data_IF_819798869971
#
_entry.id   IF_819798869971
#
_cell.length_a   1.000
_cell.length_b   1.000
_cell.length_c   1.000
_cell.angle_alpha   90.00
_cell.angle_beta   90.00
_cell.angle_gamma   90.00
#
_symmetry.space_group_name_H-M   'P 1'
#
loop_
_entity.id
_entity.type
_entity.pdbx_description
1 polymer ?
#
# COMPACT_ATOMS: atom_id res chain seq x y z
N UNK A 1 38.23 -68.30 -2.93
CA UNK A 1 36.59 -67.68 -3.14
C UNK A 1 36.62 -66.15 -3.49
N UNK A 2 36.18 -65.57 -4.17
CA UNK A 2 36.28 -64.13 -5.29
C UNK A 2 35.27 -63.50 -4.99
N UNK A 3 35.50 -62.37 -3.78
CA UNK A 3 34.88 -61.32 -3.77
C UNK A 3 33.75 -60.36 -4.72
N UNK A 4 32.67 -60.47 -4.55
CA UNK A 4 31.86 -59.53 -5.57
C UNK A 4 31.75 -58.36 -4.78
N UNK A 5 32.37 -57.36 -5.50
CA UNK A 5 32.03 -55.64 -5.28
C UNK A 5 30.89 -55.64 -6.14
N UNK A 6 30.09 -54.80 -5.31
CA UNK A 6 28.74 -54.94 -6.10
C UNK A 6 28.99 -53.12 -6.17
N UNK A 7 28.83 -52.74 -7.52
CA UNK A 7 28.73 -51.31 -7.81
C UNK A 7 27.59 -50.66 -7.40
N UNK A 8 27.44 -50.03 -6.20
CA UNK A 8 26.33 -49.24 -5.62
C UNK A 8 25.93 -47.65 -6.98
N UNK A 9 24.87 -48.20 -7.73
CA UNK A 9 24.53 -46.61 -8.67
C UNK A 9 24.07 -45.53 -7.96
N UNK A 10 24.85 -44.86 -7.88
CA UNK A 10 24.31 -43.50 -7.15
C UNK A 10 23.14 -43.20 -8.00
N UNK A 11 21.81 -43.35 -7.37
CA UNK A 11 20.16 -42.61 -7.98
C UNK A 11 20.71 -41.43 -7.62
N UNK A 12 20.36 -40.65 -8.95
CA UNK A 12 20.25 -39.33 -9.17
C UNK A 12 18.79 -38.71 -8.56
N UNK A 13 19.07 -37.96 -7.70
CA UNK A 13 18.14 -37.09 -6.65
C UNK A 13 17.30 -36.27 -8.04
N UNK A 14 15.74 -36.71 -8.15
CA UNK A 14 14.76 -35.55 -8.69
C UNK A 14 14.50 -34.84 -8.14
N UNK A 15 14.90 -33.85 -8.99
CA UNK A 15 14.47 -32.28 -8.54
C UNK A 15 12.78 -32.09 -8.13
N UNK A 16 12.84 -31.67 -6.83
CA UNK A 16 11.60 -31.86 -6.10
C UNK A 16 11.07 -30.42 -5.94
N UNK A 17 9.72 -30.23 -6.96
CA UNK A 17 9.69 -28.39 -7.20
C UNK A 17 8.43 -28.44 -6.05
N UNK A 18 9.44 -27.89 -4.70
CA UNK A 18 8.63 -27.62 -3.56
C UNK A 18 7.88 -26.22 -4.13
N UNK A 19 6.57 -26.56 -3.80
CA UNK A 19 5.25 -25.46 -3.96
C UNK A 19 5.44 -25.75 -2.59
N UNK A 20 5.48 -24.27 -1.72
CA UNK A 20 4.89 -23.50 -0.78
C UNK A 20 3.62 -22.53 -0.88
N UNK A 21 2.61 -23.09 -0.57
CA UNK A 21 1.33 -22.22 -0.12
C UNK A 21 1.15 -21.70 1.23
N UNK A 22 2.20 -20.34 1.11
CA UNK A 22 1.88 -19.86 2.48
C UNK A 22 0.45 -18.78 2.18
N UNK A 23 -0.16 -18.77 3.09
CA UNK A 23 -1.39 -18.01 3.11
C UNK A 23 -0.43 -16.85 4.01
N UNK A 24 -1.15 -15.85 3.19
CA UNK A 24 -0.16 -14.52 3.32
C UNK A 24 -0.98 -13.54 4.26
N UNK A 25 -0.20 -14.32 5.86
CA UNK A 25 -0.50 -13.02 6.85
C UNK A 25 0.42 -11.94 7.19
N UNK A 26 0.33 -11.08 6.15
CA UNK A 26 1.47 -9.54 6.32
C UNK A 26 0.72 -8.91 7.77
N UNK A 27 1.80 -8.66 8.26
CA UNK A 27 1.82 -7.79 9.50
C UNK A 27 1.21 -6.65 9.38
N UNK A 28 1.80 -6.12 7.79
CA UNK A 28 1.69 -4.68 8.07
C UNK A 28 0.34 -4.40 7.14
N UNK A 29 0.31 -3.21 6.38
CA UNK A 29 -0.62 -2.67 5.52
C UNK A 29 -0.36 -1.63 5.16
N UNK A 30 0.15 -1.23 3.59
CA UNK A 30 0.37 0.13 3.22
C UNK A 30 -0.81 0.68 2.85
N UNK A 31 -0.84 1.91 2.86
CA UNK A 31 -2.26 2.68 2.43
C UNK A 31 -1.04 4.38 1.68
N UNK A 32 -2.12 4.37 0.14
CA UNK A 32 -1.57 5.44 -0.64
C UNK A 32 -2.69 6.77 -0.03
N UNK A 33 -2.16 8.02 0.66
CA UNK A 33 -3.58 8.85 0.75
C UNK A 33 -3.14 10.07 0.23
N UNK A 34 -4.42 10.55 -0.56
CA UNK A 34 -4.00 12.15 -1.39
C UNK A 34 -4.77 13.20 0.03
N UNK A 35 -3.42 14.20 0.54
CA UNK A 35 -3.89 15.01 1.64
C UNK A 35 -4.44 16.04 0.53
N UNK A 36 -5.39 17.11 1.04
CA UNK A 36 -6.32 17.65 0.24
C UNK A 36 -5.99 18.87 1.45
N UNK A 37 -5.63 20.22 1.49
CA UNK A 37 -5.50 21.42 2.36
C UNK A 37 -6.13 22.68 1.55
N UNK A 38 -7.23 22.83 2.18
CA UNK A 38 -8.16 23.75 1.76
C UNK A 38 -7.31 25.51 2.86
N UNK A 39 -6.23 24.98 3.73
CA UNK A 39 -5.71 26.09 4.14
C UNK A 39 -5.04 26.63 3.53
N UNK A 40 -4.73 27.90 3.08
CA UNK A 40 -3.33 28.59 2.15
C UNK A 40 -1.82 28.28 3.20
N UNK A 41 -2.17 28.09 3.85
CA UNK A 41 -1.10 28.64 5.15
C UNK A 41 -0.16 27.24 5.70
N UNK A 42 -0.22 25.76 4.32
CA UNK A 42 0.50 24.40 4.13
C UNK A 42 0.81 23.90 5.46
N UNK A 43 -0.03 24.00 6.80
CA UNK A 43 0.69 23.31 7.83
C UNK A 43 0.76 21.92 7.65
N UNK A 44 -0.13 21.15 7.09
CA UNK A 44 -0.46 19.80 6.91
C UNK A 44 1.28 19.58 5.39
N UNK A 45 1.76 20.51 5.25
CA UNK A 45 3.13 19.71 4.63
C UNK A 45 4.45 19.52 5.27
N UNK A 46 4.33 19.09 6.49
CA UNK A 46 5.35 18.36 7.35
C UNK A 46 4.41 17.20 7.36
N UNK A 47 5.82 16.09 6.94
CA UNK A 47 5.31 14.74 7.28
C UNK A 47 5.29 14.43 9.48
N UNK A 48 6.11 15.44 9.63
CA UNK A 48 5.70 15.41 11.04
C UNK A 48 4.41 15.24 11.86
N UNK A 49 4.20 16.43 11.17
CA UNK A 49 2.60 17.21 11.81
C UNK A 49 1.53 16.36 11.20
N UNK A 50 2.21 15.87 10.14
CA UNK A 50 0.79 14.33 9.51
C UNK A 50 0.84 13.40 10.45
N UNK A 51 1.70 12.69 10.57
CA UNK A 51 2.16 12.07 11.73
C UNK A 51 0.82 12.21 13.30
N UNK A 52 1.38 13.40 13.54
CA UNK A 52 0.49 13.58 14.71
C UNK A 52 -0.58 14.12 14.69
N UNK A 53 -1.05 14.48 13.76
CA UNK A 53 -2.63 14.34 13.38
C UNK A 53 -3.18 13.08 13.03
N UNK A 54 -2.44 12.00 12.57
CA UNK A 54 -3.05 10.76 11.89
C UNK A 54 -3.41 10.03 13.47
N UNK A 55 -1.96 10.08 14.57
CA UNK A 55 -2.64 9.41 15.99
C UNK A 55 -3.19 10.05 16.88
N UNK A 56 -3.30 12.03 16.73
CA UNK A 56 -4.51 12.54 17.58
C UNK A 56 -5.88 12.15 16.68
N UNK A 57 -6.17 11.49 15.80
CA UNK A 57 -7.41 11.30 14.79
C UNK A 57 -7.71 9.97 15.36
N UNK A 58 -6.60 8.91 15.74
CA UNK A 58 -7.14 7.65 16.44
C UNK A 58 -7.54 7.75 17.79
N UNK A 59 -6.64 8.71 18.32
CA UNK A 59 -6.71 8.68 19.50
C UNK A 59 -8.30 9.32 19.95
N UNK A 60 -8.80 10.19 19.02
CA UNK A 60 -10.40 10.83 18.88
C UNK A 60 -10.89 10.36 18.80
N UNK A 61 -11.31 9.19 17.96
CA UNK A 61 -12.29 8.40 17.56
C UNK A 61 -12.15 7.40 18.33
N UNK A 62 -10.92 6.41 18.59
CA UNK A 62 -10.98 5.05 19.67
C UNK A 62 -10.46 5.05 20.57
N UNK A 63 -10.18 6.25 21.17
CA UNK A 63 -9.06 6.21 22.49
C UNK A 63 -7.86 6.25 22.18
N UNK A 64 -6.87 6.96 23.60
CA UNK A 64 -5.09 6.99 23.85
C UNK A 64 -4.46 6.16 23.18
N UNK A 65 -5.13 4.73 23.76
CA UNK A 65 -4.35 3.86 23.71
C UNK A 65 -4.25 3.86 21.66
N UNK A 66 -5.45 3.78 21.32
CA UNK A 66 -4.99 4.03 19.79
C UNK A 66 -4.22 5.09 19.37
N UNK A 67 -4.12 6.16 19.80
CA UNK A 67 -3.18 6.91 19.71
C UNK A 67 -1.81 6.60 19.65
N UNK A 68 -1.16 6.04 20.84
CA UNK A 68 -0.10 5.31 20.15
C UNK A 68 0.79 3.92 19.48
N UNK A 69 -0.77 4.01 18.68
CA UNK A 69 -0.17 2.94 17.64
C UNK A 69 0.70 2.65 16.67
N UNK A 70 1.80 2.21 15.85
CA UNK A 70 3.38 2.12 15.57
C UNK A 70 2.22 3.08 14.15
N UNK A 71 2.24 3.44 13.52
CA UNK A 71 2.49 4.60 11.89
C UNK A 71 3.55 5.22 11.56
N UNK A 72 3.58 4.93 10.73
CA UNK A 72 5.42 5.06 9.96
C UNK A 72 4.53 6.00 8.62
N UNK A 73 4.82 6.78 8.59
CA UNK A 73 5.24 7.56 7.01
C UNK A 73 6.34 6.77 6.14
N UNK A 74 6.35 6.42 4.98
CA UNK A 74 7.53 5.51 4.09
C UNK A 74 7.89 6.67 3.24
N UNK A 75 6.58 7.85 2.69
CA UNK A 75 6.69 8.44 1.88
C UNK A 75 5.85 9.61 1.64
N UNK A 76 6.65 10.96 1.24
CA UNK A 76 6.11 12.02 1.89
C UNK A 76 6.04 12.92 0.27
N UNK A 77 5.24 13.12 -0.53
CA UNK A 77 5.27 14.28 -1.87
C UNK A 77 4.66 15.05 -1.63
N UNK A 78 5.30 16.18 -1.52
CA UNK A 78 4.81 17.66 -1.10
C UNK A 78 3.72 18.15 -2.52
N UNK A 79 4.52 17.87 -3.53
CA UNK A 79 3.81 18.16 -4.67
C UNK A 79 2.62 17.86 -5.25
N UNK A 80 2.70 16.39 -4.87
CA UNK A 80 1.26 16.06 -5.29
C UNK A 80 0.04 15.72 -4.68
N UNK A 81 0.74 15.79 -2.99
CA UNK A 81 0.37 16.02 -1.64
C UNK A 81 -0.41 14.29 -0.82
N UNK A 82 0.65 13.55 -1.28
CA UNK A 82 0.63 12.13 -1.69
C UNK A 82 1.45 11.22 -0.68
N UNK A 83 0.85 10.67 0.44
CA UNK A 83 1.83 9.94 1.52
C UNK A 83 1.53 8.16 1.21
N UNK A 84 2.55 7.60 1.90
CA UNK A 84 2.51 6.42 1.98
C UNK A 84 2.52 6.13 3.24
N UNK A 85 1.84 5.28 4.04
CA UNK A 85 1.58 4.86 5.33
C UNK A 85 1.72 3.47 5.33
N UNK A 86 2.39 3.09 6.08
CA UNK A 86 2.83 1.69 6.84
C UNK A 86 2.21 2.12 8.32
N UNK A 87 1.60 0.48 8.85
CA UNK A 87 0.13 0.05 9.58
C UNK A 87 0.31 -1.16 9.87
N UNK A 88 -0.01 -1.89 10.96
CA UNK A 88 -0.09 -3.10 11.44
C UNK A 88 -1.59 -3.69 10.81
N UNK A 89 -1.57 -4.19 10.14
CA UNK A 89 -2.86 -4.88 9.69
C UNK A 89 -3.90 -5.32 10.80
N UNK A 90 -3.76 -5.37 11.83
CA UNK A 90 -4.65 -5.46 13.41
C UNK A 90 -5.35 -4.31 13.45
N UNK A 91 -4.35 -3.03 13.43
CA UNK A 91 -4.92 -1.47 13.62
C UNK A 91 -5.21 -0.72 12.13
N UNK A 92 -5.06 -1.28 11.54
CA UNK A 92 -5.41 -0.61 10.25
C UNK A 92 -7.08 -0.22 9.66
N UNK A 93 -8.11 -0.87 9.97
CA UNK A 93 -9.16 -0.96 10.12
C UNK A 93 -9.80 0.47 10.72
N UNK A 94 -9.19 0.74 11.93
CA UNK A 94 -9.33 1.72 13.22
C UNK A 94 -8.54 3.01 12.14
N UNK A 95 -7.44 2.53 11.72
CA UNK A 95 -6.72 3.81 10.93
C UNK A 95 -7.37 4.64 9.92
N UNK A 96 -7.88 3.76 8.75
CA UNK A 96 -8.73 4.34 8.04
C UNK A 96 -10.04 4.39 8.01
N UNK A 97 -11.10 4.18 9.41
CA UNK A 97 -11.72 4.76 9.41
C UNK A 97 -11.65 6.32 10.36
N UNK A 98 -10.78 6.51 11.27
CA UNK A 98 -10.64 7.41 12.00
C UNK A 98 -9.87 8.86 10.88
N UNK A 99 -9.27 8.19 9.95
CA UNK A 99 -8.60 9.08 8.98
C UNK A 99 -10.27 10.20 8.20
N UNK A 100 -10.96 9.09 7.73
CA UNK A 100 -12.33 9.11 7.07
C UNK A 100 -13.18 10.10 7.61
N UNK A 101 -13.31 9.71 9.16
CA UNK A 101 -14.30 10.23 9.63
C UNK A 101 -14.14 11.76 10.27
N UNK A 102 -12.28 12.06 10.50
CA UNK A 102 -12.19 13.54 11.06
C UNK A 102 -11.59 14.55 9.61
N UNK A 103 -12.01 14.16 8.57
CA UNK A 103 -12.11 14.57 7.50
C UNK A 103 -13.07 15.82 7.94
N UNK A 104 -12.25 17.65 7.91
CA UNK A 104 -12.56 18.60 8.45
C UNK A 104 -12.74 19.40 6.98
N UNK A 105 -13.29 20.71 7.20
CA UNK A 105 -13.46 21.49 5.74
C UNK A 105 -11.85 22.17 5.91
N UNK A 106 -11.32 22.25 6.34
CA UNK A 106 -9.66 22.43 6.28
C UNK A 106 -8.91 21.34 5.66
N UNK A 107 -8.56 20.16 6.35
CA UNK A 107 -8.45 18.85 5.64
C UNK A 107 -9.06 17.87 5.92
N UNK A 108 -8.91 17.36 3.86
CA UNK A 108 -9.76 15.97 3.79
C UNK A 108 -8.35 15.23 3.49
N UNK A 109 -9.13 13.91 3.63
CA UNK A 109 -7.99 12.95 3.24
C UNK A 109 -8.60 11.58 2.92
N UNK A 110 -8.05 11.99 1.42
CA UNK A 110 -8.22 10.51 0.45
C UNK A 110 -7.54 9.05 0.63
N UNK A 111 -8.10 8.02 0.70
CA UNK A 111 -7.57 6.64 0.59
C UNK A 111 -7.39 6.74 -0.99
N UNK A 112 -6.54 6.34 -1.57
CA UNK A 112 -6.31 5.84 -2.77
C UNK A 112 -6.22 5.02 -3.29
N UNK A 113 -5.27 3.82 -2.17
CA UNK A 113 -5.26 2.49 -2.94
C UNK A 113 -4.50 2.14 -1.68
N UNK A 114 -4.92 0.91 -1.01
CA UNK A 114 -3.93 -0.08 -0.10
C UNK A 114 -3.34 -1.53 -0.81
N UNK A 115 -2.83 -1.54 0.08
CA UNK A 115 -1.85 -3.10 -0.20
C UNK A 115 -1.52 -3.62 0.88
N UNK A 116 -1.97 -5.43 0.90
CA UNK A 116 -1.63 -5.90 2.09
C UNK A 116 -0.32 -6.66 2.36
N UNK A 117 0.36 -6.34 0.71
CA UNK A 117 1.82 -7.37 0.77
C UNK A 117 3.04 -6.52 1.02
N UNK A 118 2.80 -5.83 -0.46
CA UNK A 118 4.62 -4.44 -0.35
C UNK A 118 3.91 -3.30 -0.25
N UNK A 119 4.84 -2.06 -0.62
CA UNK A 119 4.25 -1.20 -1.30
C UNK A 119 4.53 -1.06 -2.43
N UNK A 120 5.18 -1.65 -2.90
CA UNK A 120 5.53 -1.84 -4.34
C UNK A 120 3.98 -1.65 -5.27
N UNK A 121 3.11 -2.63 -4.76
CA UNK A 121 1.61 -2.34 -5.22
C UNK A 121 1.11 -0.97 -4.93
N UNK A 122 1.25 -0.22 -4.60
CA UNK A 122 0.90 1.37 -4.36
C UNK A 122 1.11 1.83 -5.35
N UNK A 123 2.64 1.78 -5.92
CA UNK A 123 2.99 2.40 -6.84
C UNK A 123 2.51 2.45 -8.16
N UNK A 124 2.50 1.37 -8.67
CA UNK A 124 1.46 1.29 -10.37
C UNK A 124 0.27 1.55 -9.73
N UNK A 125 -0.28 1.81 -11.13
CA UNK A 125 -1.46 2.30 -11.23
C UNK A 125 -2.56 1.51 -11.20
N UNK A 126 -3.06 1.07 -10.33
CA UNK A 126 -3.91 0.07 -10.00
C UNK A 126 -5.13 1.01 -10.39
N UNK A 127 -5.95 2.02 -10.16
CA UNK A 127 -6.80 2.86 -10.44
C UNK A 127 -6.75 3.01 -11.54
N UNK A 128 -5.90 3.69 -12.60
CA UNK A 128 -5.63 4.39 -13.96
C UNK A 128 -5.32 2.95 -15.02
N UNK A 129 -5.47 2.10 -15.31
CA UNK A 129 -4.91 0.93 -15.58
C UNK A 129 -5.67 1.17 -17.03
N UNK A 130 -4.92 2.00 -18.04
CA UNK A 130 -6.15 1.71 -19.24
C UNK A 130 -5.41 1.19 -20.22
N UNK A 131 -5.61 0.01 -20.44
CA UNK A 131 -5.61 -1.00 -21.33
C UNK A 131 -5.66 0.14 -23.20
N UNK A 132 -5.16 0.58 -23.42
CA UNK A 132 -4.84 1.40 -24.42
C UNK A 132 -4.99 0.41 -25.74
N UNK A 133 -6.48 -0.32 -26.03
CA UNK A 133 -7.24 -0.88 -27.08
C UNK A 133 -6.60 0.07 -28.14
N UNK A 134 -5.47 0.21 -28.45
CA UNK A 134 -5.14 0.47 -30.25
C UNK A 134 -6.38 0.67 -31.14
N UNK A 135 -7.56 0.16 -30.92
CA UNK A 135 -8.84 0.30 -31.76
C UNK A 135 -9.48 1.90 -32.28
N UNK A 136 -9.15 2.73 -31.04
CA UNK A 136 -10.17 4.12 -31.44
C UNK A 136 -9.47 5.35 -31.66
N UNK A 137 -7.73 5.32 -32.62
CA UNK A 137 -7.28 5.96 -32.99
C UNK A 137 -7.95 6.76 -34.05
N UNK A 138 -8.11 6.01 -34.81
CA UNK A 138 -9.27 6.25 -36.41
C UNK A 138 -10.50 6.82 -36.50
N UNK A 139 -10.66 7.62 -35.36
CA UNK A 139 -12.30 7.98 -35.62
C UNK A 139 -12.57 9.42 -35.22
N UNK A 140 -11.62 9.92 -34.78
CA UNK A 140 -11.74 11.54 -34.30
C UNK A 140 -10.90 12.57 -35.22
N UNK A 141 -10.55 12.13 -36.73
CA UNK A 141 -10.03 13.04 -37.54
C UNK A 141 -10.86 13.17 -38.69
N UNK A 142 -12.17 12.76 -38.86
CA UNK A 142 -13.29 13.38 -39.85
C UNK A 142 -14.18 13.76 -39.15
N UNK A 143 -14.59 15.14 -38.34
CA UNK A 143 -15.81 15.92 -38.31
C UNK A 143 -15.12 17.23 -38.07
N UNK A 144 -14.43 18.06 -38.86
CA UNK A 144 -14.13 19.29 -38.98
C UNK A 144 -14.20 19.51 -40.57
N UNK A 145 -15.32 20.70 -40.97
CA UNK A 145 -15.64 21.10 -42.20
C UNK A 145 -16.92 21.17 -42.26
#
# INVERSE_FOLDING_TARGET
MPVKMEVEKSRESVPTNHYMLKKSDSDYVYLKILVKNSSEKGECRNPVFLKNYLLKCMANSFGEVNGLVPVDILKYDQTLNEVIIRCNSITFQRLASSVILNNSKLNYFRIQKVSYSNPLGLMFSSRDYCHCSKKNKKRKRKLSN
#
